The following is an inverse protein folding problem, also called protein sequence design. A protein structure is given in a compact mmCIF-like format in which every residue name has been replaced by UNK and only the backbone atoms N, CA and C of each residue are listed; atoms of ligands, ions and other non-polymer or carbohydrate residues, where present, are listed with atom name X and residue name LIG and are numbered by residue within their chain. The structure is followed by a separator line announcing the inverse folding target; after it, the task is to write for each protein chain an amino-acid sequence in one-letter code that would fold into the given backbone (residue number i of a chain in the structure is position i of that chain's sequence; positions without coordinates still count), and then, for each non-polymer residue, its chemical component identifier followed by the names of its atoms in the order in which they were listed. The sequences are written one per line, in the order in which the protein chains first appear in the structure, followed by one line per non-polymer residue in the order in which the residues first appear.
data_IF_623885986295
#
_entry.id   IF_623885986295
#
_cell.length_a   1.000
_cell.length_b   1.000
_cell.length_c   1.000
_cell.angle_alpha   90.00
_cell.angle_beta   90.00
_cell.angle_gamma   90.00
#
_symmetry.space_group_name_H-M   'P 1'
#
loop_
_entity.id
_entity.type
_entity.pdbx_description
1 polymer ?
#
# COMPACT_ATOMS: atom_id res chain seq x y z
N UNK A 1 -10.04 -20.54 -1.27
CA UNK A 1 -8.84 -20.31 -0.59
C UNK A 1 -7.69 -19.94 -1.39
N UNK A 2 -6.98 -21.02 -2.14
CA UNK A 2 -6.06 -20.86 -3.06
C UNK A 2 -5.70 -19.64 -3.59
N UNK A 3 -6.34 -18.91 -4.52
CA UNK A 3 -7.01 -18.01 -5.23
C UNK A 3 -6.58 -16.41 -4.19
N UNK A 4 -6.97 -16.55 -3.31
CA UNK A 4 -6.81 -14.97 -2.24
C UNK A 4 -5.13 -15.17 -1.48
N UNK A 5 -4.88 -16.32 -1.30
CA UNK A 5 -3.42 -16.69 -0.96
C UNK A 5 -2.30 -16.32 -1.64
N UNK A 6 -2.60 -16.32 -3.32
CA UNK A 6 -1.77 -16.02 -4.74
C UNK A 6 -0.34 -14.96 -3.85
N UNK A 7 -0.76 -13.99 -3.09
CA UNK A 7 0.06 -13.18 -3.09
C UNK A 7 1.37 -13.62 -2.15
N UNK A 8 0.93 -14.80 -1.26
CA UNK A 8 2.02 -15.44 -0.06
C UNK A 8 3.18 -16.14 -0.86
N UNK A 9 2.68 -16.55 -2.02
CA UNK A 9 3.54 -17.61 -2.71
C UNK A 9 4.07 -17.25 -4.17
N UNK A 10 4.07 -15.44 -4.43
CA UNK A 10 4.63 -14.93 -5.12
C UNK A 10 5.79 -14.15 -4.69
N UNK A 11 7.26 -14.68 -4.96
CA UNK A 11 8.44 -14.02 -4.28
C UNK A 11 8.53 -12.45 -4.57
N UNK A 12 8.15 -12.20 -5.76
CA UNK A 12 8.08 -10.59 -6.14
C UNK A 12 7.46 -9.79 -4.93
N UNK A 13 6.36 -9.58 -4.71
CA UNK A 13 5.40 -9.39 -3.91
C UNK A 13 6.10 -9.44 -2.36
N UNK A 14 5.99 -10.87 -1.85
CA UNK A 14 6.79 -10.94 -0.79
C UNK A 14 8.25 -10.60 -1.01
N UNK A 15 8.97 -10.08 -1.84
CA UNK A 15 9.96 -9.43 -1.55
C UNK A 15 10.01 -7.48 -1.07
N UNK A 16 9.11 -7.45 -1.98
CA UNK A 16 8.71 -5.89 -1.85
C UNK A 16 7.80 -5.57 -0.26
N UNK A 17 7.01 -6.58 -0.32
CA UNK A 17 6.44 -6.52 0.87
C UNK A 17 7.21 -6.80 2.45
N UNK A 18 8.71 -7.66 2.33
CA UNK A 18 9.30 -7.51 3.33
C UNK A 18 10.38 -6.00 3.53
N UNK A 19 10.39 -5.87 2.31
CA UNK A 19 11.00 -4.21 1.91
C UNK A 19 9.96 -2.94 3.27
N UNK A 20 9.03 -3.73 2.39
CA UNK A 20 7.88 -2.62 3.11
C UNK A 20 7.95 -3.20 4.85
N UNK A 21 8.00 -3.87 5.16
CA UNK A 21 7.67 -4.24 7.10
C UNK A 21 8.80 -4.18 7.21
N UNK A 22 10.08 -4.22 6.59
CA UNK A 22 11.46 -3.55 7.88
C UNK A 22 11.62 -2.38 7.71
N UNK A 23 11.20 -1.42 6.68
CA UNK A 23 11.06 0.19 6.62
C UNK A 23 9.93 0.46 7.58
N UNK A 24 8.94 0.19 7.23
CA UNK A 24 7.67 0.88 8.01
C UNK A 24 7.55 0.51 9.26
N UNK A 25 8.01 -0.79 10.01
CA UNK A 25 8.37 -1.38 11.59
C UNK A 25 10.15 -0.44 11.89
N UNK A 26 11.29 -0.01 10.89
CA UNK A 26 11.88 0.50 11.52
C UNK A 26 12.24 2.03 11.35
N UNK A 27 11.04 2.54 10.98
CA UNK A 27 10.92 4.36 10.75
C UNK A 27 9.33 4.34 11.75
N UNK A 28 8.82 3.20 12.05
CA UNK A 28 7.54 3.23 12.83
C UNK A 28 8.27 2.83 14.20
N UNK A 29 9.15 3.30 15.06
CA UNK A 29 9.31 3.26 16.32
C UNK A 29 8.56 3.87 17.25
N UNK A 30 7.03 3.52 17.24
CA UNK A 30 6.57 4.70 18.12
C UNK A 30 5.89 3.24 19.38
N UNK A 31 5.92 1.97 19.22
CA UNK A 31 5.05 1.04 20.40
C UNK A 31 6.18 1.50 21.47
N UNK A 32 7.29 2.07 21.16
CA UNK A 32 8.24 1.94 22.40
C UNK A 32 8.83 3.27 23.08
N UNK A 33 7.87 4.27 22.28
CA UNK A 33 7.95 5.88 23.12
C UNK A 33 7.01 6.87 22.59
N UNK A 34 5.81 7.35 23.51
CA UNK A 34 4.62 8.08 23.89
C UNK A 34 5.41 9.50 22.96
N UNK A 35 5.93 9.66 21.59
CA UNK A 35 5.95 9.94 20.72
C UNK A 35 5.87 9.97 19.39
N UNK A 36 5.24 11.07 19.21
CA UNK A 36 5.13 10.92 17.10
C UNK A 36 6.33 11.38 16.52
N UNK A 37 6.85 9.93 16.75
CA UNK A 37 8.49 10.36 15.85
C UNK A 37 8.44 10.46 14.41
N UNK A 38 7.12 9.99 14.33
CA UNK A 38 6.67 9.59 12.24
C UNK A 38 5.83 11.11 11.94
N UNK A 39 5.37 11.72 12.17
CA UNK A 39 4.77 12.91 11.88
C UNK A 39 5.03 14.14 12.68
N UNK A 40 5.81 14.38 13.71
CA UNK A 40 6.35 15.40 14.68
C UNK A 40 7.85 15.46 14.41
N UNK A 41 8.47 14.26 14.92
CA UNK A 41 10.14 14.63 14.94
C UNK A 41 10.56 14.76 13.89
N UNK A 42 10.48 13.51 12.93
CA UNK A 42 11.05 13.39 11.75
C UNK A 42 10.30 13.58 10.46
N UNK A 43 9.38 14.48 10.67
CA UNK A 43 8.50 15.36 9.41
C UNK A 43 8.68 14.48 7.92
N UNK A 44 7.09 13.87 7.60
CA UNK A 44 7.10 13.37 6.32
C UNK A 44 7.98 11.73 6.12
N UNK A 45 8.24 11.23 7.55
CA UNK A 45 8.81 10.10 7.26
C UNK A 45 7.72 9.35 7.00
N UNK A 46 6.43 9.29 7.09
CA UNK A 46 5.77 8.63 6.92
C UNK A 46 5.05 8.46 5.41
N UNK A 47 5.69 8.94 4.28
CA UNK A 47 5.57 9.37 3.12
C UNK A 47 5.94 8.22 2.27
N UNK A 48 7.57 7.78 2.61
CA UNK A 48 8.49 6.58 2.20
C UNK A 48 7.17 5.51 2.75
N UNK A 49 6.56 4.97 4.42
CA UNK A 49 6.32 4.03 4.31
C UNK A 49 5.14 4.25 3.30
N UNK A 50 3.88 5.26 3.19
CA UNK A 50 3.08 5.00 2.19
C UNK A 50 3.21 5.06 0.37
N UNK A 51 4.43 5.24 0.24
CA UNK A 51 5.32 5.07 -0.86
C UNK A 51 5.38 3.33 -0.85
N UNK A 52 6.30 3.03 -0.23
CA UNK A 52 6.14 1.17 0.02
C UNK A 52 4.64 0.53 0.20
N UNK A 53 3.99 1.40 0.54
CA UNK A 53 2.53 0.66 1.35
C UNK A 53 1.83 0.37 -0.47
N UNK A 54 1.48 1.38 -0.66
CA UNK A 54 1.07 1.41 -1.65
C UNK A 54 1.15 0.22 -2.80
N UNK A 55 2.88 0.75 -3.11
CA UNK A 55 3.03 -0.51 -3.88
C UNK A 55 3.28 -1.94 -3.57
N UNK A 56 3.61 -2.15 -2.32
CA UNK A 56 2.72 -3.36 -1.88
C UNK A 56 1.22 -3.79 -1.70
N UNK A 57 0.48 -3.17 -1.58
CA UNK A 57 -0.91 -3.31 -1.52
C UNK A 57 -1.47 -3.76 -3.15
N UNK A 58 -1.14 -2.41 -3.95
CA UNK A 58 -1.32 -2.58 -5.36
C UNK A 58 -0.75 -4.18 -5.63
N UNK A 59 0.51 -4.53 -5.58
CA UNK A 59 0.62 -6.04 -5.91
C UNK A 59 0.19 -6.91 -5.81
N UNK A 60 -0.47 -6.87 -4.28
CA UNK A 60 -1.28 -8.07 -3.36
C UNK A 60 -2.43 -8.06 -4.41
N UNK A 61 -3.48 -6.79 -4.49
CA UNK A 61 -4.47 -6.83 -5.23
C UNK A 61 -4.34 -7.60 -6.36
N UNK A 62 -3.35 -6.86 -7.76
CA UNK A 62 -2.82 -6.96 -8.42
C UNK A 62 -2.81 -8.87 -8.75
N UNK A 63 -1.97 -9.42 -7.49
CA UNK A 63 -1.71 -10.54 -7.77
C UNK A 63 -2.94 -11.91 -7.65
N UNK A 64 -3.65 -11.32 -6.54
CA UNK A 64 -5.07 -11.78 -6.30
C UNK A 64 -6.06 -11.68 -7.47
N UNK A 65 -5.95 -10.73 -8.42
CA UNK A 65 -6.87 -10.48 -9.40
C UNK A 65 -6.35 -11.72 -10.74
N UNK A 66 -5.15 -11.65 -10.46
CA UNK A 66 -4.86 -12.72 -12.12
C UNK A 66 -5.11 -14.03 -11.87
N UNK A 67 -5.88 -14.49 -10.62
CA UNK A 67 -5.82 -15.38 -10.65
C UNK A 67 -7.79 -15.43 -11.29
N UNK A 68 -8.44 -15.18 -11.53
CA UNK A 68 -9.54 -14.71 -11.94
C UNK A 68 -9.45 -14.75 -13.12
N UNK A 69 -8.28 -14.71 -14.13
CA UNK A 69 -8.27 -14.46 -15.72
C UNK A 69 -8.37 -13.36 -16.61
N UNK A 70 -8.59 -12.59 -15.35
CA UNK A 70 -8.97 -10.85 -16.12
C UNK A 70 -8.30 -10.68 -17.65
N UNK A 71 -8.69 -10.15 -18.11
CA UNK A 71 -8.14 -9.51 -19.52
C UNK A 71 -6.88 -8.23 -18.77
N UNK A 72 -5.95 -7.92 -18.90
CA UNK A 72 -5.24 -6.98 -18.81
C UNK A 72 -5.99 -5.69 -18.33
N UNK A 73 -6.72 -5.22 -18.70
CA UNK A 73 -7.58 -3.72 -18.76
C UNK A 73 -8.51 -4.08 -17.80
N UNK A 74 -8.90 -4.84 -17.69
CA UNK A 74 -9.88 -5.04 -16.59
C UNK A 74 -9.50 -5.55 -14.97
N UNK A 75 -8.25 -5.97 -15.39
CA UNK A 75 -7.19 -6.07 -13.92
C UNK A 75 -6.59 -5.00 -13.91
N UNK A 76 -5.82 -4.03 -14.24
CA UNK A 76 -5.51 -3.04 -14.19
C UNK A 76 -6.68 -1.85 -13.37
N UNK A 77 -7.90 -1.67 -14.22
CA UNK A 77 -9.33 -1.20 -13.94
C UNK A 77 -9.55 -1.55 -12.41
N UNK A 78 -9.90 -2.91 -12.32
CA UNK A 78 -9.92 -3.34 -10.87
C UNK A 78 -9.06 -3.22 -9.90
N UNK A 79 -8.32 -3.33 -10.10
CA UNK A 79 -6.75 -3.11 -9.33
C UNK A 79 -6.68 -1.78 -8.04
N UNK A 80 -7.03 -0.71 -9.39
CA UNK A 80 -7.08 0.64 -9.47
C UNK A 80 -8.36 0.71 -8.18
N UNK A 81 -9.42 0.23 -8.47
CA UNK A 81 -10.85 0.50 -8.07
C UNK A 81 -10.29 0.23 -6.71
N UNK A 82 -9.83 -1.04 -6.49
CA UNK A 82 -9.86 -1.52 -4.95
C UNK A 82 -8.72 -1.02 -4.30
N UNK A 83 -7.55 -0.53 -5.02
CA UNK A 83 -6.67 0.16 -4.38
C UNK A 83 -6.75 1.27 -3.44
N UNK A 84 -7.76 2.23 -4.35
CA UNK A 84 -8.41 3.53 -3.98
C UNK A 84 -8.99 3.24 -2.91
N UNK A 85 -10.09 2.06 -2.86
CA UNK A 85 -11.17 2.05 -2.09
C UNK A 85 -10.48 1.71 -0.54
N UNK A 86 -8.89 0.45 -0.69
CA UNK A 86 -9.13 0.54 0.99
C UNK A 86 -7.28 1.90 1.57
N UNK A 87 -7.00 2.59 0.30
CA UNK A 87 -6.22 3.69 0.61
C UNK A 87 -6.68 4.50 0.96
N UNK A 88 -7.95 5.14 0.37
CA UNK A 88 -8.83 6.13 1.05
C UNK A 88 -9.80 5.51 2.34
N UNK A 89 -9.97 4.59 2.16
CA UNK A 89 -10.90 3.81 3.85
C UNK A 89 -9.89 3.85 4.70
N UNK A 90 -8.29 3.38 4.66
CA UNK A 90 -7.98 2.99 5.57
C UNK A 90 -7.33 5.14 6.49
N UNK A 91 -6.96 6.00 5.51
CA UNK A 91 -7.63 7.11 5.85
C UNK A 91 -8.26 7.87 7.03
N UNK A 92 -9.56 7.33 6.29
CA UNK A 92 -11.02 7.57 6.78
C UNK A 92 -11.01 7.04 8.54
N UNK A 93 -10.82 5.50 8.45
CA UNK A 93 -10.98 4.75 9.63
C UNK A 93 -10.06 5.46 10.50
N UNK A 94 -8.59 5.72 10.31
CA UNK A 94 -7.61 6.45 11.07
C UNK A 94 -8.17 7.45 11.41
N UNK A 95 -8.64 8.70 10.57
CA UNK A 95 -9.33 9.91 10.99
C UNK A 95 -10.39 9.50 11.98
N UNK A 96 -11.35 8.77 12.09
CA UNK A 96 -12.07 8.50 12.89
C UNK A 96 -11.55 7.79 14.31
N UNK A 97 -10.13 7.22 14.33
CA UNK A 97 -9.58 7.33 15.54
C UNK A 97 -8.94 7.42 16.02
N UNK A 98 -8.34 9.00 15.32
CA UNK A 98 -7.75 9.89 16.52
C UNK A 98 -8.01 10.17 17.94
N UNK A 99 -9.49 10.18 17.77
CA UNK A 99 -10.53 10.02 19.23
C UNK A 99 -10.08 9.39 20.41
N UNK A 100 -9.36 8.14 20.05
CA UNK A 100 -9.06 7.17 20.74
C UNK A 100 -6.91 7.50 21.13
N UNK A 101 -6.35 8.19 20.36
CA UNK A 101 -4.89 8.37 20.38
C UNK A 101 -4.73 9.47 20.19
N UNK A 102 -4.74 10.61 21.69
CA UNK A 102 -4.79 11.77 21.52
C UNK A 102 -3.29 12.27 21.22
N UNK A 103 -2.63 11.59 20.61
CA UNK A 103 -0.93 12.07 19.96
C UNK A 103 -0.78 12.26 18.77
N UNK A 104 -1.82 11.62 18.32
CA UNK A 104 -1.83 11.58 16.66
C UNK A 104 -2.36 12.63 16.73
N UNK A 105 -2.46 13.95 16.31
CA UNK A 105 -3.11 14.80 15.19
C UNK A 105 -2.58 15.34 14.08
N UNK A 106 -3.08 14.31 13.26
CA UNK A 106 -2.67 14.51 11.79
C UNK A 106 -3.54 15.67 10.49
N UNK A 107 -3.44 16.60 10.17
CA UNK A 107 -3.91 17.22 9.22
C UNK A 107 -4.59 16.47 7.81
N UNK A 108 -5.69 17.40 7.42
CA UNK A 108 -6.40 16.58 6.38
C UNK A 108 -5.33 16.90 5.06
N UNK A 109 -4.21 17.50 5.41
CA UNK A 109 -3.30 17.89 4.51
C UNK A 109 -1.83 16.73 4.41
N UNK A 110 -2.10 15.92 5.35
CA UNK A 110 -1.00 14.64 5.95
C UNK A 110 -2.00 13.74 4.79
N UNK A 111 -3.26 13.57 5.61
CA UNK A 111 -3.67 12.34 4.65
C UNK A 111 -3.45 12.82 3.05
N UNK A 112 -3.65 13.69 2.50
CA UNK A 112 -3.79 14.18 1.11
C UNK A 112 -2.43 13.42 0.21
N UNK A 113 -1.34 13.99 0.88
CA UNK A 113 0.29 13.29 0.57
C UNK A 113 0.25 11.82 0.98
N UNK A 114 -0.33 11.59 1.83
CA UNK A 114 -0.36 10.28 2.30
C UNK A 114 -0.93 8.99 1.21
N UNK A 115 -2.10 9.75 0.42
CA UNK A 115 -2.88 9.07 -0.43
C UNK A 115 -2.31 9.35 -1.99
N UNK A 116 -1.53 10.40 -1.93
CA UNK A 116 -0.71 11.17 -3.16
C UNK A 116 0.30 9.83 -3.56
N UNK A 117 1.47 9.56 -1.73
CA UNK A 117 2.20 8.83 -2.26
C UNK A 117 1.97 7.25 -2.14
N UNK A 118 0.68 6.82 -1.69
CA UNK A 118 0.67 5.62 -1.94
C UNK A 118 0.28 5.68 -3.38
N UNK A 119 -0.65 6.28 -4.33
CA UNK A 119 -1.06 6.34 -5.19
C UNK A 119 0.98 6.14 -6.39
N UNK A 120 1.79 6.76 -5.96
CA UNK A 120 2.81 7.11 -6.57
C UNK A 120 3.54 5.61 -6.55
N UNK A 121 3.33 4.65 -5.49
CA UNK A 121 4.22 3.47 -5.20
C UNK A 121 3.17 2.78 -5.75
N UNK A 122 1.82 2.70 -5.85
CA UNK A 122 0.90 2.10 -6.90
C UNK A 122 1.12 2.13 -8.34
N UNK A 123 1.67 3.36 -8.91
CA UNK A 123 2.25 3.53 -10.00
C UNK A 123 3.27 2.66 -10.46
N UNK A 124 4.30 2.60 -9.70
CA UNK A 124 5.37 1.89 -10.23
C UNK A 124 5.68 0.70 -9.68
N UNK A 125 4.30 0.19 -8.59
CA UNK A 125 3.82 -1.27 -8.78
C UNK A 125 3.48 -2.08 -10.69
N UNK A 126 2.94 -0.73 -10.69
CA UNK A 126 2.29 -0.96 -12.03
C UNK A 126 3.33 -1.06 -13.51
N UNK A 127 4.70 -0.31 -13.11
CA UNK A 127 5.53 -0.01 -14.22
C UNK A 127 6.36 -1.37 -14.05
N UNK A 128 6.66 -1.87 -12.69
CA UNK A 128 7.53 -3.27 -12.86
C UNK A 128 6.86 -4.22 -13.08
N UNK A 129 5.55 -4.07 -12.64
CA UNK A 129 4.94 -5.88 -13.14
C UNK A 129 3.94 -5.36 -14.96
N UNK A 130 4.17 -4.73 -15.56
CA UNK A 130 3.48 -4.48 -17.02
C UNK A 130 3.46 -5.36 -17.78
N UNK A 131 4.72 -6.14 -17.57
CA UNK A 131 5.30 -7.17 -18.66
C UNK A 131 4.48 -7.88 -18.22
N UNK A 132 4.42 -8.61 -16.95
CA UNK A 132 3.54 -9.80 -16.50
C UNK A 132 2.34 -9.18 -16.76
N UNK A 133 1.56 -8.67 -16.70
CA UNK A 133 0.17 -8.48 -16.44
C UNK A 133 -0.34 -8.52 -18.12
N UNK A 134 0.78 -7.99 -18.80
CA UNK A 134 0.66 -8.15 -20.55
C UNK A 134 0.48 -9.47 -21.32
N UNK A 135 1.37 -10.31 -20.50
CA UNK A 135 1.79 -11.44 -20.79
C UNK A 135 1.04 -12.73 -21.12
N UNK A 136 0.53 -12.48 -19.38
CA UNK A 136 -0.70 -13.63 -19.15
C UNK A 136 -1.80 -13.82 -20.28
N UNK A 137 -1.93 -13.16 -21.15
CA UNK A 137 -2.56 -13.13 -22.36
C UNK A 137 -2.58 -13.98 -23.77
N UNK A 138 -0.76 -14.88 -22.97
CA UNK A 138 0.01 -15.46 -23.88
C UNK A 138 0.05 -17.04 -24.01
N UNK A 139 -0.63 -17.44 -22.89
CA UNK A 139 -0.32 -18.88 -22.41
C UNK A 139 -2.02 -19.48 -22.46
#
# INVERSE_FOLDING_TARGET
MRKVLSPIYDDRVMIVFSIFIAVHVSLVNVPFTTVDLFHKEWRDADVISHFLGGMTIWMIIASVLREFKLNWRKLIFYSILLFYTLAIGWEILEKLSESQISFIAETLQNKIRDVISDSLGMLLGIIIEKERITSYQQS
#
